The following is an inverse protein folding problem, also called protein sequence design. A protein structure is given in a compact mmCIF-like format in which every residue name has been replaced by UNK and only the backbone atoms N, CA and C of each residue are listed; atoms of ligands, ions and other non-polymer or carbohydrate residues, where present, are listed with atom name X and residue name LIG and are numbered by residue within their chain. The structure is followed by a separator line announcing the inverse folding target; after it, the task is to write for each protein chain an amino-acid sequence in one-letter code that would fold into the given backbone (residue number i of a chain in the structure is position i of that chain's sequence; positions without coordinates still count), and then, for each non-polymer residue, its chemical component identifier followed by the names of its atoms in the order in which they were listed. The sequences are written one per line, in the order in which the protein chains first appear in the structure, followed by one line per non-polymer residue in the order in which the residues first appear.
data_IF_174908887545
#
_entry.id   IF_174908887545
#
_cell.length_a   1.000
_cell.length_b   1.000
_cell.length_c   1.000
_cell.angle_alpha   90.00
_cell.angle_beta   90.00
_cell.angle_gamma   90.00
#
_symmetry.space_group_name_H-M   'P 1'
#
loop_
_entity.id
_entity.type
_entity.pdbx_description
1 polymer ?
#
# COMPACT_ATOMS: atom_id res chain seq x y z
N UNK A 1 -16.79 -4.28 1.13
CA UNK A 1 -16.72 -2.98 2.17
C UNK A 1 -14.89 -2.95 1.83
N UNK A 2 -14.91 -1.59 1.63
CA UNK A 2 -13.01 -1.33 1.60
C UNK A 2 -12.96 -0.45 2.57
N UNK A 3 -12.35 -1.18 3.68
CA UNK A 3 -11.83 -0.24 4.64
C UNK A 3 -10.66 -0.06 5.27
N UNK A 4 -9.74 1.42 5.98
CA UNK A 4 -8.48 1.39 5.95
C UNK A 4 -7.94 0.50 6.32
N UNK A 5 -6.54 0.01 5.57
CA UNK A 5 -5.59 -1.02 6.18
C UNK A 5 -6.08 -2.13 5.61
N UNK A 6 -7.22 -2.03 4.70
CA UNK A 6 -7.18 -3.62 3.69
C UNK A 6 -6.12 -3.56 2.47
N UNK A 7 -6.32 -4.91 2.14
CA UNK A 7 -5.58 -5.01 1.18
C UNK A 7 -6.20 -5.69 0.14
N UNK A 8 -5.94 -5.38 -1.10
CA UNK A 8 -6.71 -5.57 -2.66
C UNK A 8 -5.92 -6.12 -3.09
N UNK A 9 -5.92 -7.30 -4.02
CA UNK A 9 -5.36 -8.07 -5.42
C UNK A 9 -5.36 -6.42 -6.31
N UNK A 10 -4.09 -6.35 -6.67
CA UNK A 10 -3.77 -5.02 -7.92
C UNK A 10 -4.71 -5.17 -8.49
N UNK A 11 -5.77 -4.01 -9.19
CA UNK A 11 -6.28 -4.04 -10.16
C UNK A 11 -5.90 -3.66 -11.69
N UNK A 12 -4.53 -3.41 -11.40
CA UNK A 12 -4.11 -3.16 -12.53
C UNK A 12 -3.08 -4.32 -13.45
N UNK A 13 -2.62 -3.61 -14.59
CA UNK A 13 -1.96 -4.91 -15.26
C UNK A 13 -0.55 -5.46 -14.41
N UNK A 14 0.49 -4.82 -13.67
CA UNK A 14 1.74 -5.18 -13.63
C UNK A 14 1.68 -6.53 -11.94
N UNK A 15 0.70 -7.17 -12.14
CA UNK A 15 0.72 -7.76 -10.49
C UNK A 15 1.36 -9.18 -10.42
N UNK A 16 2.42 -9.16 -10.94
CA UNK A 16 3.95 -9.97 -11.15
C UNK A 16 4.94 -8.96 -9.97
N UNK A 17 4.75 -7.22 -10.44
CA UNK A 17 5.85 -6.70 -9.76
C UNK A 17 5.40 -6.06 -8.22
N UNK A 18 3.77 -5.81 -8.78
CA UNK A 18 2.91 -5.58 -7.96
C UNK A 18 1.74 -6.05 -7.43
N UNK A 19 1.77 -7.35 -6.93
CA UNK A 19 0.85 -8.12 -6.72
C UNK A 19 -0.28 -7.67 -5.66
N UNK A 20 0.04 -6.40 -5.03
CA UNK A 20 -1.69 -5.99 -4.05
C UNK A 20 -1.66 -4.64 -3.65
N UNK A 21 -2.57 -3.81 -3.46
CA UNK A 21 -2.50 -2.41 -2.95
C UNK A 21 -2.72 -2.03 -1.51
N UNK A 22 -2.12 -1.66 -0.72
CA UNK A 22 -3.38 -1.17 0.28
C UNK A 22 -4.36 0.00 0.44
N UNK A 23 -5.45 0.07 1.00
CA UNK A 23 -5.88 1.39 1.16
C UNK A 23 -5.51 2.19 2.49
N UNK A 24 -5.28 3.01 2.36
CA UNK A 24 -4.50 4.40 3.30
C UNK A 24 -5.38 5.38 3.49
N UNK A 25 -6.47 5.19 2.51
CA UNK A 25 -7.38 6.97 3.44
C UNK A 25 -8.34 6.40 4.45
N UNK A 26 -8.48 7.75 4.77
CA UNK A 26 -8.94 7.64 6.35
C UNK A 26 -10.45 7.53 6.03
N UNK A 27 -10.83 6.40 7.26
CA UNK A 27 -12.31 5.96 7.25
C UNK A 27 -13.22 7.28 7.27
N UNK A 28 -12.83 8.84 7.65
CA UNK A 28 -13.51 9.66 7.44
C UNK A 28 -14.06 9.98 6.41
N UNK A 29 -13.12 9.32 5.12
CA UNK A 29 -13.58 9.69 3.62
C UNK A 29 -14.47 8.50 2.92
N UNK A 30 -14.96 7.64 3.53
CA UNK A 30 -15.10 6.22 3.27
C UNK A 30 -16.25 6.64 1.85
N UNK A 31 -17.23 7.73 2.38
CA UNK A 31 -18.10 8.12 1.59
C UNK A 31 -17.77 8.52 0.07
N UNK A 32 -16.51 8.81 -0.15
CA UNK A 32 -15.86 8.74 -1.46
C UNK A 32 -16.13 7.60 -2.23
N UNK A 33 -16.16 7.61 -3.85
CA UNK A 33 -16.32 7.00 -4.42
C UNK A 33 -14.93 6.34 -5.26
N UNK A 34 -13.92 7.06 -4.51
CA UNK A 34 -12.22 6.78 -4.64
C UNK A 34 -11.68 6.11 -3.67
N UNK A 35 -10.71 5.39 -3.76
CA UNK A 35 -9.63 4.94 -2.28
C UNK A 35 -8.63 5.47 -2.84
N UNK A 36 -7.55 6.14 -1.61
CA UNK A 36 -6.43 6.67 -1.96
C UNK A 36 -5.50 5.14 -1.21
N UNK A 37 -4.56 4.34 -2.59
CA UNK A 37 -4.47 3.44 -1.97
C UNK A 37 -2.31 3.00 -2.15
N UNK A 38 -1.69 2.40 -1.65
CA UNK A 38 -0.39 2.18 -1.94
C UNK A 38 0.12 0.72 -2.58
N UNK A 39 0.64 1.08 -3.40
CA UNK A 39 1.10 -0.34 -4.17
C UNK A 39 2.57 -1.11 -2.95
N UNK A 40 2.00 -2.12 -3.04
CA UNK A 40 2.75 -3.15 -2.28
C UNK A 40 3.20 -3.78 -3.32
N UNK A 41 4.58 -3.45 -3.53
CA UNK A 41 6.20 -4.19 -4.16
C UNK A 41 6.53 -5.50 -4.54
N UNK A 42 6.27 -6.51 -4.52
CA UNK A 42 7.27 -8.04 -4.65
C UNK A 42 8.49 -7.74 -4.51
N UNK A 43 9.05 -8.02 -2.88
CA UNK A 43 10.35 -7.49 -2.82
C UNK A 43 11.35 -8.58 -4.00
N UNK A 44 11.10 -9.39 -4.91
CA UNK A 44 11.67 -10.32 -5.49
C UNK A 44 12.01 -9.26 -7.23
N UNK A 45 11.19 -8.73 -7.24
CA UNK A 45 10.79 -7.97 -8.04
C UNK A 45 11.84 -6.35 -7.76
N UNK A 46 11.68 -6.17 -7.37
CA UNK A 46 11.75 -4.52 -6.81
C UNK A 46 13.84 -5.48 -6.54
N UNK A 47 14.18 -6.00 -5.85
CA UNK A 47 15.66 -6.34 -6.24
C UNK A 47 16.21 -6.85 -7.60
N UNK A 48 15.24 -6.80 -8.82
CA UNK A 48 16.17 -7.12 -10.04
C UNK A 48 16.12 -5.64 -10.94
N UNK A 49 15.47 -4.92 -10.53
CA UNK A 49 14.80 -3.91 -11.32
C UNK A 49 15.43 -2.27 -10.28
N UNK A 50 14.64 -2.31 -9.29
CA UNK A 50 14.59 -1.25 -8.17
C UNK A 50 15.48 -1.15 -7.05
N UNK A 51 16.42 -0.01 -6.85
CA UNK A 51 16.63 0.03 -5.49
C UNK A 51 15.90 0.64 -4.56
N UNK A 52 14.96 0.14 -3.48
CA UNK A 52 14.53 1.05 -2.46
C UNK A 52 15.59 1.10 -1.67
N UNK A 53 15.97 1.68 -1.14
CA UNK A 53 16.37 1.71 -0.01
C UNK A 53 16.16 1.92 1.42
N UNK A 54 16.23 1.11 2.22
CA UNK A 54 15.66 0.70 3.24
C UNK A 54 15.34 1.73 4.08
N UNK A 55 14.24 1.79 4.51
CA UNK A 55 13.98 3.72 4.92
C UNK A 55 12.25 3.53 5.72
N UNK A 56 11.97 4.40 6.56
CA UNK A 56 11.04 4.61 7.29
C UNK A 56 10.09 4.39 6.61
N UNK A 57 10.20 4.79 5.34
CA UNK A 57 8.79 4.78 4.40
C UNK A 57 8.47 3.41 4.03
N UNK A 58 9.61 1.94 4.24
CA UNK A 58 9.41 1.26 3.14
C UNK A 58 9.48 0.45 3.99
N UNK A 59 8.54 0.13 4.85
CA UNK A 59 7.85 -0.90 5.50
C UNK A 59 7.79 -2.08 4.51
N UNK A 60 8.33 -3.33 5.64
CA UNK A 60 7.79 -5.00 4.51
C UNK A 60 6.77 -5.52 5.17
N UNK A 61 5.71 -6.48 4.79
CA UNK A 61 4.89 -7.43 4.99
C UNK A 61 4.58 -8.69 4.00
N UNK A 62 4.44 -9.30 4.61
CA UNK A 62 4.17 -10.82 4.53
C UNK A 62 2.66 -11.04 4.00
N UNK A 63 2.20 -11.51 2.81
CA UNK A 63 1.24 -11.28 2.51
C UNK A 63 0.80 -12.52 1.45
N UNK A 64 0.26 -13.79 1.33
CA UNK A 64 -0.06 -14.71 1.20
C UNK A 64 0.85 -15.46 0.75
N UNK A 65 2.08 -15.67 1.87
CA UNK A 65 3.38 -15.92 1.52
C UNK A 65 4.32 -15.14 0.60
N UNK A 66 4.04 -13.88 0.39
CA UNK A 66 4.57 -12.99 -0.59
C UNK A 66 5.21 -12.01 -0.11
N UNK A 67 6.11 -11.64 -0.19
CA UNK A 67 7.15 -10.74 0.71
C UNK A 67 7.00 -9.65 -0.36
N UNK A 68 6.55 -8.06 0.57
CA UNK A 68 6.02 -7.17 0.01
C UNK A 68 6.17 -5.78 0.34
N UNK A 69 7.14 -4.94 -0.74
CA UNK A 69 7.69 -3.58 0.46
C UNK A 69 6.44 -2.30 0.04
N UNK A 70 6.19 -1.63 0.90
CA UNK A 70 5.53 -0.34 0.66
C UNK A 70 5.82 0.57 0.22
N UNK A 71 4.83 1.11 -0.98
CA UNK A 71 5.58 1.81 -1.59
C UNK A 71 4.75 3.63 -1.64
N UNK A 72 4.90 4.29 -0.47
CA UNK A 72 4.35 5.60 -0.79
C UNK A 72 4.36 6.41 -1.58
N UNK A 73 5.72 6.47 -1.89
CA UNK A 73 5.67 7.22 -3.59
C UNK A 73 4.98 6.77 -4.23
N UNK A 74 4.67 5.91 -4.99
CA UNK A 74 3.63 5.85 -5.91
C UNK A 74 2.52 5.72 -5.76
N UNK A 75 2.23 6.74 -4.18
CA UNK A 75 0.43 7.02 -3.82
C UNK A 75 -0.54 7.30 -5.01
N UNK A 76 -1.33 6.03 -4.87
CA UNK A 76 -2.50 6.56 -5.93
C UNK A 76 -4.06 6.70 -5.48
N UNK A 77 -4.80 7.46 -6.14
CA UNK A 77 -6.11 7.23 -5.65
C UNK A 77 -6.77 6.57 -7.33
N UNK A 78 -7.41 5.31 -6.93
CA UNK A 78 -8.50 4.46 -7.60
C UNK A 78 -9.79 4.52 -8.06
N UNK A 79 -10.85 3.98 -8.61
CA UNK A 79 -12.04 3.82 -8.15
C UNK A 79 -12.57 2.95 -7.47
N UNK A 80 -13.32 3.27 -6.22
CA UNK A 80 -13.72 2.10 -5.54
C UNK A 80 -14.20 0.90 -5.97
N UNK A 81 -14.67 1.12 -7.31
CA UNK A 81 -15.36 -0.63 -7.71
C UNK A 81 -14.26 -0.78 -8.55
N UNK A 82 -13.11 -0.75 -9.08
CA UNK A 82 -11.83 -1.40 -9.18
C UNK A 82 -11.15 -2.49 -8.05
N UNK A 83 -11.68 -2.15 -6.95
CA UNK A 83 -11.02 -2.96 -5.95
C UNK A 83 -11.91 -4.18 -5.57
N UNK A 84 -11.69 -5.33 -6.02
CA UNK A 84 -12.48 -6.23 -6.53
C UNK A 84 -12.09 -7.77 -5.49
N UNK A 85 -11.30 -7.65 -4.95
CA UNK A 85 -10.60 -8.58 -4.72
C UNK A 85 -9.80 -8.69 -3.44
N UNK A 86 -10.40 -8.43 -2.20
CA UNK A 86 -10.31 -8.64 -1.09
C UNK A 86 -9.00 -9.63 -0.57
N UNK A 87 -8.16 -9.56 -0.03
CA UNK A 87 -6.64 -10.61 0.09
C UNK A 87 -6.43 -10.62 1.53
N UNK A 88 -6.61 -9.30 3.00
CA UNK A 88 -6.12 -9.22 4.02
C UNK A 88 -6.43 -8.07 4.42
N UNK A 89 -6.22 -7.62 6.00
CA UNK A 89 -5.80 -6.37 6.22
C UNK A 89 -4.97 -6.60 7.26
N UNK A 90 -4.12 -5.12 6.85
CA UNK A 90 -2.84 -4.90 7.58
C UNK A 90 -3.52 -4.03 8.95
N UNK A 91 -4.23 -3.68 9.37
CA UNK A 91 -5.07 -3.01 10.11
C UNK A 91 -4.27 -3.18 11.87
N UNK A 92 -3.99 -4.60 11.63
CA UNK A 92 -2.73 -4.98 12.99
C UNK A 92 -1.55 -4.15 12.98
N UNK A 93 -1.26 -3.52 11.74
CA UNK A 93 0.45 -2.90 11.34
C UNK A 93 -0.11 -1.12 11.26
N UNK A 94 -1.52 -0.44 11.79
CA UNK A 94 -1.40 0.35 11.39
C UNK A 94 -0.66 1.40 12.03
N UNK A 95 0.16 1.17 12.88
CA UNK A 95 1.37 2.13 13.62
C UNK A 95 2.51 2.16 12.25
N UNK A 96 3.24 1.53 11.79
CA UNK A 96 3.63 1.11 11.10
C UNK A 96 3.44 2.04 9.72
N UNK A 97 2.38 1.65 9.06
CA UNK A 97 1.68 1.93 8.20
C UNK A 97 2.10 3.80 8.06
N UNK A 98 0.96 4.50 9.33
CA UNK A 98 0.90 5.45 9.73
C UNK A 98 2.04 6.58 10.08
N UNK A 99 3.49 5.99 10.51
CA UNK A 99 4.70 6.62 10.80
C UNK A 99 5.36 6.33 9.41
N UNK A 100 5.13 5.86 8.46
CA UNK A 100 5.06 5.65 7.07
C UNK A 100 4.91 6.70 6.74
N UNK A 101 3.38 7.02 6.34
CA UNK A 101 2.70 8.12 6.04
C UNK A 101 3.25 9.38 5.99
N UNK A 102 3.51 9.42 7.80
CA UNK A 102 3.64 10.80 8.49
C UNK A 102 5.35 11.14 7.65
N UNK A 103 6.42 10.24 8.06
CA UNK A 103 7.69 10.32 7.22
C UNK A 103 7.77 10.70 5.92
N UNK A 104 6.51 10.77 5.00
CA UNK A 104 6.62 10.80 3.93
C UNK A 104 5.67 12.11 3.68
N UNK A 105 5.08 12.52 4.38
CA UNK A 105 4.42 13.90 4.31
C UNK A 105 4.42 14.99 5.11
N UNK A 106 4.87 14.36 6.54
CA UNK A 106 4.76 16.05 7.42
C UNK A 106 6.66 16.25 7.84
N UNK A 107 7.19 15.38 7.78
CA UNK A 107 8.31 14.99 8.19
C UNK A 107 9.36 16.11 7.11
N UNK A 108 8.74 16.85 6.34
CA UNK A 108 9.92 18.38 5.89
C UNK A 108 10.33 18.97 6.39
N UNK A 109 10.20 19.08 7.79
CA UNK A 109 10.46 20.15 8.52
C UNK A 109 12.01 19.71 9.07
N UNK A 110 12.06 18.21 9.63
CA UNK A 110 13.28 17.79 10.23
C UNK A 110 14.52 17.20 8.97
#
# INVERSE_FOLDING_TARGET
MTAQFDVYRNPGKNRTAIPFVVIVQSRYFEKSRRRVVVPLVSSEELDKTTRLPASAINPIFTIEGIRVIFNPLEIVSVPMESLAEWVATLADENDVIIAAMDELLSRAWG
#
